data_IF_920065641655
#
_entry.id   IF_920065641655
#
_cell.length_a   1.000
_cell.length_b   1.000
_cell.length_c   1.000
_cell.angle_alpha   90.00
_cell.angle_beta   90.00
_cell.angle_gamma   90.00
#
_symmetry.space_group_name_H-M   'P 1'
#
loop_
_entity.id
_entity.type
_entity.pdbx_description
1 polymer ?
#
# COMPACT_ATOMS: atom_id res chain seq x y z
N UNK A 1 10.35 -26.01 3.46
CA UNK A 1 11.76 -25.73 4.70
C UNK A 1 12.95 -25.23 3.47
N UNK A 2 13.44 -25.91 2.58
CA UNK A 2 14.49 -25.35 1.55
C UNK A 2 14.23 -24.06 1.31
N UNK A 3 13.15 -23.67 0.68
CA UNK A 3 13.04 -22.16 0.47
C UNK A 3 13.08 -21.33 1.42
N UNK A 4 12.77 -21.24 2.84
CA UNK A 4 13.68 -20.32 3.60
C UNK A 4 14.75 -20.27 4.11
N UNK A 5 15.55 -21.85 4.18
CA UNK A 5 16.72 -21.51 3.80
C UNK A 5 17.69 -20.51 3.33
N UNK A 6 16.93 -20.98 1.63
CA UNK A 6 17.79 -19.95 0.85
C UNK A 6 17.19 -18.88 0.81
N UNK A 7 16.59 -18.22 1.45
CA UNK A 7 16.54 -16.77 1.72
C UNK A 7 17.22 -15.78 2.70
N UNK A 8 17.15 -17.04 4.07
CA UNK A 8 17.76 -16.46 5.07
C UNK A 8 19.52 -16.41 4.69
N UNK A 9 19.92 -17.75 3.98
CA UNK A 9 21.11 -17.67 3.29
C UNK A 9 21.15 -16.08 2.38
N UNK A 10 20.70 -15.65 1.65
CA UNK A 10 20.30 -14.58 0.72
C UNK A 10 20.26 -13.66 1.64
N UNK A 11 19.54 -13.57 2.70
CA UNK A 11 19.99 -12.32 3.68
C UNK A 11 21.12 -11.87 4.11
N UNK A 12 21.85 -13.31 4.88
CA UNK A 12 23.43 -13.22 5.68
C UNK A 12 24.24 -12.18 4.63
N UNK A 13 24.04 -12.74 3.49
CA UNK A 13 25.05 -12.40 2.75
C UNK A 13 25.22 -11.19 1.96
N UNK A 14 23.58 -10.69 1.65
CA UNK A 14 23.48 -9.40 1.77
C UNK A 14 23.46 -8.43 2.64
N UNK A 15 24.04 -8.50 3.75
CA UNK A 15 24.02 -7.84 5.04
C UNK A 15 25.44 -8.39 5.67
N UNK A 16 26.65 -8.71 4.94
CA UNK A 16 27.35 -9.76 5.63
C UNK A 16 28.74 -8.44 6.14
N UNK A 17 28.56 -6.96 5.44
CA UNK A 17 29.75 -6.14 6.34
C UNK A 17 28.71 -5.97 7.34
N UNK A 18 27.10 -5.62 7.51
CA UNK A 18 27.03 -5.30 9.08
C UNK A 18 26.85 -5.98 9.39
N UNK A 19 26.62 -7.37 9.53
CA UNK A 19 27.07 -8.48 10.73
C UNK A 19 28.55 -8.40 11.49
N UNK A 20 29.78 -8.36 10.22
CA UNK A 20 30.64 -8.06 10.72
C UNK A 20 31.10 -6.73 11.68
N UNK A 21 30.51 -5.71 11.12
CA UNK A 21 30.36 -4.49 12.09
C UNK A 21 29.77 -4.63 13.06
N UNK A 22 28.69 -4.95 13.34
CA UNK A 22 28.10 -5.20 14.34
C UNK A 22 27.92 -6.38 15.79
N UNK A 23 28.19 -7.27 15.16
CA UNK A 23 28.69 -8.55 15.88
C UNK A 23 29.23 -8.35 16.93
N UNK A 24 30.02 -9.12 18.08
CA UNK A 24 31.58 -8.87 18.69
C UNK A 24 31.85 -9.97 17.86
N UNK A 25 33.38 -9.71 17.80
CA UNK A 25 34.31 -10.75 17.14
C UNK A 25 34.32 -12.17 17.53
N UNK A 26 33.88 -12.34 18.83
CA UNK A 26 34.06 -13.92 19.54
C UNK A 26 32.40 -14.80 19.12
N UNK A 27 31.08 -14.03 18.08
CA UNK A 27 30.11 -14.62 18.13
C UNK A 27 30.67 -16.13 17.01
N UNK A 28 29.47 -16.77 17.38
CA UNK A 28 29.63 -17.90 16.73
C UNK A 28 29.66 -18.10 15.13
N UNK A 29 28.77 -17.06 15.08
CA UNK A 29 28.32 -16.76 13.31
C UNK A 29 29.75 -16.72 12.61
N UNK A 30 30.89 -16.09 12.91
CA UNK A 30 32.20 -16.16 12.45
C UNK A 30 33.57 -17.24 12.24
N UNK A 31 32.58 -18.58 13.06
CA UNK A 31 33.01 -20.30 12.64
C UNK A 31 32.51 -20.70 11.76
N UNK A 32 31.29 -20.28 11.37
CA UNK A 32 31.13 -20.77 9.89
C UNK A 32 31.56 -20.15 8.78
N UNK A 33 31.38 -21.56 7.79
CA UNK A 33 31.96 -21.57 6.73
C UNK A 33 32.23 -19.93 5.62
N UNK A 34 30.92 -18.93 5.74
CA UNK A 34 30.54 -18.25 4.77
C UNK A 34 31.30 -16.59 5.39
N UNK A 35 31.85 -16.50 7.18
CA UNK A 35 32.84 -15.58 7.78
C UNK A 35 34.38 -16.22 7.44
N UNK A 36 34.30 -17.70 7.58
CA UNK A 36 35.75 -17.74 7.41
C UNK A 36 36.28 -18.01 6.31
N UNK A 37 35.70 -18.12 5.20
CA UNK A 37 36.27 -18.40 3.53
C UNK A 37 35.96 -17.06 3.00
N UNK A 38 36.84 -15.72 2.61
CA UNK A 38 36.63 -14.83 1.57
C UNK A 38 36.19 -15.34 0.38
N UNK A 39 36.81 -16.59 -0.59
CA UNK A 39 36.23 -16.88 -1.62
C UNK A 39 34.96 -17.27 -1.62
N UNK A 40 34.04 -17.96 0.09
CA UNK A 40 33.08 -18.30 -0.46
C UNK A 40 31.93 -16.92 -0.46
N UNK A 41 31.96 -15.93 0.48
CA UNK A 41 31.19 -14.86 0.40
C UNK A 41 31.36 -14.00 -0.65
N UNK A 42 32.57 -13.91 -1.77
CA UNK A 42 32.15 -13.51 -2.85
C UNK A 42 31.47 -14.13 -4.13
N UNK A 43 31.85 -15.40 -4.37
CA UNK A 43 30.97 -16.55 -4.80
C UNK A 43 29.60 -16.37 -4.67
N UNK A 44 29.12 -16.25 -3.40
CA UNK A 44 27.70 -16.14 -2.72
C UNK A 44 27.52 -14.71 -3.35
N UNK A 45 28.01 -13.71 -2.93
CA UNK A 45 27.94 -12.56 -4.09
C UNK A 45 27.62 -12.28 -5.04
N UNK A 46 27.97 -13.37 -5.70
CA UNK A 46 27.70 -13.26 -7.71
C UNK A 46 26.52 -13.92 -7.63
N UNK A 47 26.23 -14.97 -6.96
CA UNK A 47 24.61 -15.54 -7.29
C UNK A 47 23.45 -14.95 -6.59
N UNK A 48 24.00 -13.50 -5.90
CA UNK A 48 22.63 -12.90 -5.07
C UNK A 48 22.18 -12.29 -6.17
N UNK A 49 21.07 -12.29 -6.58
CA UNK A 49 19.99 -11.86 -6.95
C UNK A 49 19.03 -10.62 -6.51
N UNK A 50 19.54 -9.49 -6.65
CA UNK A 50 18.71 -8.61 -5.75
C UNK A 50 17.62 -8.14 -6.23
N UNK A 51 17.54 -8.02 -7.36
CA UNK A 51 16.41 -7.49 -7.82
C UNK A 51 15.65 -8.20 -8.57
N UNK A 52 14.29 -8.63 -8.95
CA UNK A 52 12.99 -9.09 -9.62
C UNK A 52 12.54 -8.09 -10.52
N UNK A 53 12.24 -8.13 -11.63
CA UNK A 53 11.44 -7.28 -12.43
C UNK A 53 10.17 -6.65 -12.23
N UNK A 54 9.55 -7.71 -11.73
CA UNK A 54 8.30 -7.45 -10.90
C UNK A 54 8.00 -7.19 -9.36
N UNK A 55 9.28 -6.92 -8.55
CA UNK A 55 9.40 -6.69 -7.36
C UNK A 55 11.06 -5.87 -6.54
N UNK A 56 10.92 -4.84 -7.51
CA UNK A 56 11.48 -3.84 -6.80
C UNK A 56 11.75 -3.56 -4.82
N UNK A 57 12.72 -3.39 -4.60
CA UNK A 57 12.93 -3.05 -3.12
C UNK A 57 12.57 -1.89 -3.40
N UNK A 58 11.78 -1.54 -2.65
CA UNK A 58 11.49 0.59 -2.31
C UNK A 58 12.35 0.90 -1.47
N UNK A 59 12.59 0.17 -0.55
CA UNK A 59 13.03 0.28 1.09
C UNK A 59 12.36 1.35 1.65
N UNK A 60 10.66 1.35 1.22
CA UNK A 60 9.82 1.94 2.09
C UNK A 60 8.90 1.01 3.08
N UNK A 61 9.22 0.85 4.39
CA UNK A 61 8.49 0.33 5.36
C UNK A 61 7.22 -0.50 5.05
N UNK A 62 6.52 -1.85 5.00
CA UNK A 62 4.99 -1.90 4.57
C UNK A 62 4.28 -1.28 4.86
N UNK A 63 4.55 -1.07 6.40
CA UNK A 63 3.28 -0.06 7.13
C UNK A 63 2.76 1.58 6.67
N UNK A 64 3.73 1.95 6.15
CA UNK A 64 3.95 3.41 5.14
C UNK A 64 2.83 3.17 3.97
N UNK A 65 2.80 2.48 3.51
CA UNK A 65 1.93 1.37 2.39
C UNK A 65 0.50 1.29 2.60
N UNK A 66 0.50 0.97 3.69
CA UNK A 66 -0.94 1.08 4.34
C UNK A 66 -1.38 2.29 4.75
N UNK A 67 -0.51 3.47 5.53
CA UNK A 67 -0.80 4.51 6.00
C UNK A 67 -1.24 5.21 4.49
N UNK A 68 -0.82 5.49 3.09
CA UNK A 68 -0.62 5.76 2.27
C UNK A 68 -1.94 5.01 1.64
N UNK A 69 -2.68 3.82 1.70
CA UNK A 69 -3.68 3.77 1.52
C UNK A 69 -5.24 3.90 2.28
N UNK A 70 -4.69 4.32 3.22
CA UNK A 70 -5.32 5.13 4.36
C UNK A 70 -5.74 6.32 3.68
N UNK A 71 -4.62 7.03 3.54
CA UNK A 71 -4.92 8.89 3.29
C UNK A 71 -5.69 8.89 1.60
N UNK A 72 -5.17 7.74 0.85
CA UNK A 72 -5.99 7.71 -0.36
C UNK A 72 -7.48 7.58 -0.18
N UNK A 73 -7.62 6.60 0.62
CA UNK A 73 -9.42 6.69 1.26
C UNK A 73 -9.92 7.48 1.83
N UNK A 74 -9.22 7.94 2.77
CA UNK A 74 -9.53 9.13 3.65
C UNK A 74 -9.91 10.13 2.94
N UNK A 75 -9.04 10.37 1.75
CA UNK A 75 -9.66 11.91 0.82
C UNK A 75 -10.54 11.64 -0.03
N UNK A 76 -11.23 10.29 -0.61
CA UNK A 76 -11.99 10.31 -1.00
C UNK A 76 -13.16 9.88 -0.29
N UNK A 77 -13.52 10.06 1.06
CA UNK A 77 -14.50 10.22 1.92
C UNK A 77 -14.27 11.51 1.96
N UNK A 78 -13.70 12.25 2.74
CA UNK A 78 -13.87 13.62 2.11
C UNK A 78 -14.61 14.56 1.12
N UNK A 79 -14.19 13.70 0.23
CA UNK A 79 -14.73 14.41 -1.53
C UNK A 79 -16.04 13.88 -1.72
N UNK A 80 -16.30 13.27 -0.73
CA UNK A 80 -18.05 12.35 -0.91
C UNK A 80 -18.94 13.32 -0.44
N UNK A 81 -18.69 13.85 0.39
CA UNK A 81 -20.03 15.11 0.30
C UNK A 81 -20.40 15.99 -0.28
N UNK A 82 -19.03 16.65 -1.07
CA UNK A 82 -19.23 17.19 -2.02
C UNK A 82 -19.86 17.14 -3.50
N UNK A 83 -19.69 15.79 -3.92
CA UNK A 83 -19.82 14.90 -5.13
C UNK A 83 -21.80 15.33 -4.96
N UNK A 84 -22.42 14.40 -3.79
CA UNK A 84 -23.79 14.06 -3.12
C UNK A 84 -24.21 15.55 -3.43
N UNK A 85 -23.70 16.79 -2.59
CA UNK A 85 -24.15 18.32 -3.02
C UNK A 85 -23.86 18.86 -4.68
N UNK A 86 -22.91 18.35 -5.50
CA UNK A 86 -23.08 18.59 -6.49
C UNK A 86 -23.79 18.16 -7.51
N UNK A 87 -24.16 16.87 -7.40
CA UNK A 87 -24.95 16.15 -8.19
C UNK A 87 -26.52 16.26 -7.70
N UNK A 88 -27.21 16.29 -6.69
CA UNK A 88 -28.07 16.64 -5.97
C UNK A 88 -28.64 17.97 -6.48
N UNK A 89 -27.32 19.31 -7.03
CA UNK A 89 -27.47 20.74 -7.78
C UNK A 89 -27.83 20.23 -9.33
N UNK A 90 -26.83 19.25 -9.64
CA UNK A 90 -27.30 18.92 -11.17
C UNK A 90 -28.75 18.15 -11.21
N UNK A 91 -29.25 17.45 -10.58
CA UNK A 91 -30.80 16.70 -10.41
C UNK A 91 -31.55 18.06 -10.48
N UNK A 92 -31.48 18.92 -9.40
CA UNK A 92 -32.35 20.11 -9.04
C UNK A 92 -32.74 21.09 -10.22
N UNK A 93 -31.17 21.19 -11.19
CA UNK A 93 -31.10 22.38 -12.11
C UNK A 93 -31.65 21.35 -13.25
N UNK A 94 -31.75 19.79 -13.72
CA UNK A 94 -32.52 19.43 -15.09
C UNK A 94 -34.02 19.26 -14.83
N UNK A 95 -34.63 19.75 -13.06
CA UNK A 95 -35.88 18.57 -13.15
C UNK A 95 -36.51 20.56 -12.92
N UNK A 96 -36.10 21.55 -13.16
CA UNK A 96 -36.78 22.57 -13.76
C UNK A 96 -37.49 22.96 -12.89
N UNK A 97 -36.73 23.26 -11.56
CA UNK A 97 -37.12 24.16 -10.59
C UNK A 97 -38.22 25.31 -10.59
N UNK A 98 -38.05 26.21 -11.63
CA UNK A 98 -38.95 26.88 -12.42
C UNK A 98 -40.08 26.99 -13.02
N UNK A 99 -40.64 25.77 -12.74
CA UNK A 99 -41.65 25.46 -12.59
C UNK A 99 -43.23 25.92 -11.29
N UNK A 100 -41.84 26.27 -10.52
CA UNK A 100 -42.35 26.86 -9.05
C UNK A 100 -43.14 25.68 -8.04
N UNK A 101 -42.87 24.76 -7.89
CA UNK A 101 -43.65 23.35 -7.11
C UNK A 101 -42.29 22.23 -6.89
N UNK A 102 -41.73 23.11 -6.16
CA UNK A 102 -40.51 21.78 -5.11
C UNK A 102 -41.66 21.25 -4.08
N UNK A 103 -41.50 20.03 -4.42
CA UNK A 103 -42.67 19.55 -2.90
C UNK A 103 -41.92 18.23 -2.33
N UNK A 104 -41.54 18.42 -0.89
CA UNK A 104 -41.08 18.01 -0.01
C UNK A 104 -40.65 16.29 -0.69
N UNK A 105 -41.65 15.86 -1.27
CA UNK A 105 -41.19 14.28 -2.19
C UNK A 105 -40.11 14.03 -3.35
N UNK A 106 -40.20 15.33 -3.78
CA UNK A 106 -39.05 15.68 -5.06
C UNK A 106 -37.79 15.83 -3.94
N UNK A 107 -37.71 16.25 -3.59
CA UNK A 107 -36.19 16.49 -2.90
C UNK A 107 -36.02 15.56 -1.98
N UNK A 108 -36.82 14.49 -1.14
CA UNK A 108 -36.30 13.30 -0.62
C UNK A 108 -35.99 12.08 -1.84
N UNK A 109 -36.57 12.47 -2.69
CA UNK A 109 -36.33 11.53 -4.28
C UNK A 109 -35.23 12.26 -4.81
N UNK A 110 -34.62 12.99 -4.67
CA UNK A 110 -33.57 13.47 -5.41
C UNK A 110 -32.08 13.13 -3.92
N UNK A 111 -32.63 12.99 -2.85
CA UNK A 111 -31.60 13.09 -2.03
C UNK A 111 -31.15 10.94 -2.33
N UNK A 112 -31.92 10.12 -2.53
CA UNK A 112 -32.47 8.95 -2.64
C UNK A 112 -31.63 9.05 -3.91
N UNK A 113 -31.68 9.26 -5.05
CA UNK A 113 -31.05 8.72 -6.20
C UNK A 113 -29.79 9.30 -5.95
N UNK A 114 -29.37 10.57 -5.58
CA UNK A 114 -28.01 11.32 -5.47
C UNK A 114 -27.25 10.25 -4.46
N UNK A 115 -27.86 9.27 -3.40
CA UNK A 115 -26.88 8.60 -2.61
C UNK A 115 -26.69 7.25 -3.28
N UNK A 116 -27.98 6.89 -4.44
CA UNK A 116 -27.75 5.52 -5.10
C UNK A 116 -26.42 5.49 -6.07
N UNK A 117 -26.97 6.71 -6.79
CA UNK A 117 -25.62 6.88 -7.58
C UNK A 117 -24.05 7.17 -7.21
N UNK A 118 -23.86 7.54 -5.39
CA UNK A 118 -22.67 7.50 -5.37
C UNK A 118 -22.80 6.01 -4.66
N UNK A 119 -23.47 4.81 -4.51
CA UNK A 119 -23.31 3.61 -4.04
C UNK A 119 -23.43 3.22 -2.53
N UNK A 120 -24.29 4.58 -1.93
CA UNK A 120 -24.72 4.32 -0.40
C UNK A 120 -25.94 3.93 0.19
N UNK A 121 -26.72 2.76 -1.01
CA UNK A 121 -28.16 2.74 -0.34
C UNK A 121 -27.77 0.68 -0.58
N UNK A 122 -27.15 0.22 -0.42
CA UNK A 122 -26.93 -0.87 0.34
C UNK A 122 -26.20 -1.26 1.53
N UNK A 123 -27.00 -1.22 2.70
CA UNK A 123 -27.15 -1.22 4.30
C UNK A 123 -28.28 -1.07 4.91
#
# INVERSE_FOLDING_TARGET
MRGILVHGMASLVRHFDYVVDTLPAKHIVFGTPIFRQPLMIEALKAELATTNQRLQPSGIPPYIEVYRLLEHQGSSIDAMPRSIVDQMRGMLDERDVTHGTITSVLIKQTIVDALQVSGLDDT
#
